data_IF_105624530735
#
_entry.id   IF_105624530735
#
_cell.length_a   1.000
_cell.length_b   1.000
_cell.length_c   1.000
_cell.angle_alpha   90.00
_cell.angle_beta   90.00
_cell.angle_gamma   90.00
#
_symmetry.space_group_name_H-M   'P 1'
#
loop_
_entity.id
_entity.type
_entity.pdbx_description
1 polymer ?
#
# COMPACT_ATOMS: atom_id res chain seq x y z
N UNK A 1 -18.80 -13.93 -23.01
CA UNK A 1 -18.23 -13.26 -21.83
C UNK A 1 -16.41 -13.02 -22.71
N UNK A 2 -16.16 -12.32 -22.02
CA UNK A 2 -14.96 -12.02 -22.82
C UNK A 2 -14.00 -12.76 -21.89
N UNK A 3 -12.12 -13.15 -22.30
CA UNK A 3 -11.18 -13.56 -21.78
C UNK A 3 -10.99 -14.02 -20.18
N UNK A 4 -11.15 -12.64 -19.41
CA UNK A 4 -11.10 -11.65 -18.53
C UNK A 4 -12.55 -11.78 -17.46
N UNK A 5 -13.10 -11.70 -18.10
CA UNK A 5 -15.11 -11.59 -17.30
C UNK A 5 -14.51 -11.81 -15.79
N UNK A 6 -13.90 -12.74 -15.64
CA UNK A 6 -13.58 -13.57 -14.02
C UNK A 6 -12.66 -12.67 -13.01
N UNK A 7 -11.96 -11.96 -14.03
CA UNK A 7 -10.57 -11.22 -12.93
C UNK A 7 -10.95 -9.92 -13.06
N UNK A 8 -11.39 -9.27 -14.51
CA UNK A 8 -11.39 -7.78 -14.71
C UNK A 8 -12.41 -7.09 -13.65
N UNK A 9 -12.50 -5.41 -13.87
CA UNK A 9 -13.58 -4.84 -13.08
C UNK A 9 -14.41 -4.65 -13.57
N UNK A 10 -15.19 -3.65 -13.47
CA UNK A 10 -16.80 -3.29 -13.94
C UNK A 10 -16.39 -2.61 -15.06
N UNK A 11 -17.12 -2.57 -16.19
CA UNK A 11 -17.10 -1.05 -16.81
C UNK A 11 -18.60 -0.39 -16.70
N UNK A 12 -18.89 0.58 -17.39
CA UNK A 12 -19.88 1.25 -17.54
C UNK A 12 -21.10 0.87 -17.33
N UNK A 13 -21.29 -0.17 -18.41
CA UNK A 13 -22.71 -1.07 -18.90
C UNK A 13 -23.11 -2.33 -17.77
N UNK A 14 -22.10 -2.27 -16.63
CA UNK A 14 -22.46 -3.05 -15.75
C UNK A 14 -22.71 -2.49 -14.52
N UNK A 15 -22.30 -0.91 -14.45
CA UNK A 15 -22.48 -0.49 -12.94
C UNK A 15 -23.88 0.19 -12.46
N UNK A 16 -25.23 0.21 -13.51
CA UNK A 16 -26.30 0.52 -12.93
C UNK A 16 -26.93 -0.60 -12.41
N UNK A 17 -26.32 -1.57 -12.45
CA UNK A 17 -26.58 -3.48 -11.99
C UNK A 17 -26.45 -3.41 -10.57
N UNK A 18 -25.03 -3.06 -10.60
CA UNK A 18 -24.14 -3.40 -8.96
C UNK A 18 -24.75 -2.09 -7.92
N UNK A 19 -24.72 -0.94 -8.79
CA UNK A 19 -25.65 0.11 -7.83
C UNK A 19 -26.94 -0.33 -7.78
N UNK A 20 -27.22 -1.01 -8.32
CA UNK A 20 -29.07 -1.18 -7.81
C UNK A 20 -28.93 -2.12 -6.75
N UNK A 21 -28.25 -3.21 -6.39
CA UNK A 21 -28.09 -4.30 -5.87
C UNK A 21 -27.53 -3.87 -4.16
N UNK A 22 -26.35 -2.65 -4.55
CA UNK A 22 -26.11 -2.60 -3.19
C UNK A 22 -26.89 -1.58 -2.76
N UNK A 23 -27.67 -0.76 -3.43
CA UNK A 23 -28.69 0.19 -2.92
C UNK A 23 -29.81 -0.46 -1.72
N UNK A 24 -29.95 -1.90 -2.22
CA UNK A 24 -30.66 -3.22 -1.41
C UNK A 24 -29.97 -3.59 -0.36
N UNK A 25 -28.83 -3.93 0.03
CA UNK A 25 -27.74 -4.44 0.48
C UNK A 25 -27.91 -4.16 1.75
N UNK A 26 -28.21 -5.01 2.49
CA UNK A 26 -28.61 -5.12 4.11
C UNK A 26 -27.43 -4.95 4.82
N UNK A 27 -26.16 -5.64 4.84
CA UNK A 27 -24.49 -5.62 5.33
C UNK A 27 -24.15 -4.12 4.74
N UNK A 28 -24.04 -3.73 4.04
CA UNK A 28 -23.91 -1.94 3.53
C UNK A 28 -24.58 -0.94 4.51
N UNK A 29 -25.91 -1.04 4.81
CA UNK A 29 -26.97 -0.38 5.47
C UNK A 29 -26.45 -0.54 7.11
N UNK A 30 -26.00 -1.64 7.27
CA UNK A 30 -25.79 -1.97 8.71
C UNK A 30 -24.07 -1.57 9.11
N UNK A 31 -23.79 -1.64 7.81
CA UNK A 31 -21.91 -1.20 7.99
C UNK A 31 -21.57 0.04 8.29
N UNK A 32 -22.64 1.36 7.18
CA UNK A 32 -22.46 2.30 7.55
C UNK A 32 -23.55 2.79 8.80
N UNK A 33 -24.24 2.09 8.85
CA UNK A 33 -25.46 2.71 10.71
C UNK A 33 -24.17 2.17 12.03
N UNK A 34 -23.42 1.17 11.45
CA UNK A 34 -22.39 1.52 12.65
C UNK A 34 -21.19 2.43 12.97
N UNK A 35 -20.77 2.81 11.34
CA UNK A 35 -19.74 3.85 11.86
C UNK A 35 -20.42 5.18 12.03
N UNK A 36 -21.53 5.35 11.42
CA UNK A 36 -21.97 6.99 11.53
C UNK A 36 -22.80 7.62 12.94
N UNK A 37 -23.73 6.04 13.52
CA UNK A 37 -24.19 5.98 14.52
C UNK A 37 -24.01 4.82 15.80
N UNK A 38 -22.79 4.99 15.97
CA UNK A 38 -22.23 4.62 17.20
C UNK A 38 -22.74 4.00 18.20
N UNK A 39 -23.60 5.01 18.78
CA UNK A 39 -23.95 5.07 19.93
C UNK A 39 -25.55 5.33 20.25
N UNK A 40 -26.38 5.45 18.35
CA UNK A 40 -27.70 5.79 18.58
C UNK A 40 -28.26 4.07 17.88
N UNK A 41 -27.49 3.99 17.23
CA UNK A 41 -27.68 2.21 16.50
C UNK A 41 -28.46 1.48 17.40
N UNK A 42 -27.94 1.37 18.60
CA UNK A 42 -28.48 0.16 20.02
C UNK A 42 -30.17 0.74 20.24
N UNK A 43 -30.39 2.04 20.02
CA UNK A 43 -31.72 2.63 20.70
C UNK A 43 -32.96 2.59 19.91
N UNK A 44 -32.32 3.21 18.41
CA UNK A 44 -33.21 3.64 17.47
C UNK A 44 -32.89 3.00 16.16
N UNK A 45 -32.50 1.55 15.92
CA UNK A 45 -32.28 1.13 15.07
C UNK A 45 -33.09 0.91 13.51
N UNK A 46 -34.51 1.05 13.57
CA UNK A 46 -35.88 1.21 13.15
C UNK A 46 -35.09 2.38 12.43
N UNK A 47 -34.97 3.49 12.86
CA UNK A 47 -35.12 4.88 12.43
C UNK A 47 -34.12 5.15 11.82
N UNK A 48 -32.68 4.85 12.37
CA UNK A 48 -31.32 5.33 11.81
C UNK A 48 -31.47 4.00 10.69
N UNK A 49 -31.38 2.93 10.87
CA UNK A 49 -31.62 2.39 9.45
C UNK A 49 -32.03 2.64 8.18
N UNK A 50 -33.41 3.35 8.33
CA UNK A 50 -34.31 3.65 7.55
C UNK A 50 -33.98 5.03 6.88
N UNK A 51 -33.38 5.88 7.55
CA UNK A 51 -32.65 7.29 6.96
C UNK A 51 -31.64 6.97 6.77
N UNK A 52 -30.74 5.97 7.14
CA UNK A 52 -29.34 5.12 6.65
C UNK A 52 -29.59 4.51 4.34
N UNK A 53 -30.78 4.07 4.98
CA UNK A 53 -31.41 3.57 3.41
C UNK A 53 -31.94 4.68 2.63
N UNK A 54 -32.35 5.90 3.19
CA UNK A 54 -32.89 6.76 2.19
C UNK A 54 -31.93 7.81 1.80
N UNK A 55 -31.12 7.88 2.61
CA UNK A 55 -29.71 8.85 2.37
C UNK A 55 -29.02 7.76 1.31
N UNK A 56 -28.87 6.34 1.35
CA UNK A 56 -27.52 5.68 0.66
C UNK A 56 -28.24 5.40 -1.15
N UNK A 57 -29.54 5.27 -1.00
CA UNK A 57 -30.15 5.32 -1.98
C UNK A 57 -30.32 6.26 -3.33
N UNK A 58 -30.47 8.03 -2.18
CA UNK A 58 -30.21 9.01 -3.10
C UNK A 58 -29.24 9.25 -3.51
N UNK A 59 -27.90 9.11 -2.64
CA UNK A 59 -26.58 9.19 -3.43
C UNK A 59 -25.77 8.14 -4.18
N UNK A 60 -26.38 6.98 -4.12
CA UNK A 60 -26.16 6.82 -5.47
C UNK A 60 -27.35 6.06 -6.49
N UNK A 61 -27.98 6.90 -6.41
CA UNK A 61 -28.60 6.88 -7.64
C UNK A 61 -28.21 7.94 -8.97
N UNK A 62 -27.45 8.58 -8.20
CA UNK A 62 -26.36 9.21 -9.18
C UNK A 62 -25.39 8.62 -9.95
N UNK A 63 -25.27 7.39 -9.64
CA UNK A 63 -23.67 6.83 -10.26
C UNK A 63 -24.38 5.65 -11.03
N UNK A 64 -23.98 6.35 -12.47
CA UNK A 64 -24.40 5.32 -13.26
C UNK A 64 -23.16 4.85 -14.35
N UNK A 65 -21.87 5.75 -14.07
CA UNK A 65 -20.40 4.81 -14.47
C UNK A 65 -19.12 4.68 -13.42
N UNK A 66 -18.69 4.25 -14.32
CA UNK A 66 -17.48 4.07 -13.13
C UNK A 66 -16.46 5.66 -12.92
N UNK A 67 -16.94 6.68 -13.69
CA UNK A 67 -16.01 7.87 -13.65
C UNK A 67 -16.76 8.61 -12.18
N UNK A 68 -18.38 8.16 -12.02
CA UNK A 68 -19.14 8.69 -11.22
C UNK A 68 -18.70 7.94 -9.76
N UNK A 69 -18.08 6.85 -9.86
CA UNK A 69 -17.59 5.69 -8.64
C UNK A 69 -16.46 6.61 -8.07
N UNK A 70 -15.25 7.05 -9.12
CA UNK A 70 -13.87 7.50 -9.25
C UNK A 70 -14.48 8.81 -8.02
N UNK A 71 -15.05 9.60 -8.82
CA UNK A 71 -15.54 11.14 -8.14
C UNK A 71 -16.08 11.28 -6.85
N UNK A 72 -16.55 10.03 -6.65
CA UNK A 72 -17.30 9.79 -5.05
C UNK A 72 -16.19 9.58 -4.36
N UNK A 73 -15.04 8.38 -4.68
CA UNK A 73 -14.17 8.00 -3.99
C UNK A 73 -13.46 9.11 -3.50
N UNK A 74 -13.05 9.91 -4.98
CA UNK A 74 -11.72 11.22 -4.40
C UNK A 74 -12.55 12.03 -3.44
N UNK A 75 -13.90 12.48 -3.65
CA UNK A 75 -14.48 13.04 -2.50
C UNK A 75 -14.58 12.72 -1.01
N UNK A 76 -14.49 11.32 -0.61
CA UNK A 76 -14.19 10.59 0.30
C UNK A 76 -12.36 10.62 0.50
N UNK A 77 -12.00 10.22 0.24
CA UNK A 77 -10.43 10.67 -0.22
C UNK A 77 -9.93 12.00 0.36
N UNK A 78 -10.84 12.85 -0.10
CA UNK A 78 -10.26 14.61 0.14
C UNK A 78 -10.42 14.50 1.82
N UNK A 79 -11.86 13.78 2.06
CA UNK A 79 -12.17 14.17 3.81
C UNK A 79 -11.50 12.99 4.63
N UNK A 80 -10.95 11.72 4.11
CA UNK A 80 -10.15 10.88 4.72
C UNK A 80 -8.82 11.17 5.03
N UNK A 81 -8.02 11.99 3.96
CA UNK A 81 -6.56 12.80 4.26
C UNK A 81 -6.60 13.71 5.10
N UNK A 82 -7.55 14.61 4.67
CA UNK A 82 -7.65 15.41 5.85
C UNK A 82 -7.89 15.50 7.40
N UNK A 83 -8.54 14.67 7.50
CA UNK A 83 -8.89 13.87 9.00
C UNK A 83 -8.09 12.86 9.53
N UNK A 84 -7.28 12.78 8.64
CA UNK A 84 -6.53 11.41 9.32
C UNK A 84 -4.61 11.75 9.22
N UNK A 85 -4.82 12.33 8.02
CA UNK A 85 -2.92 12.89 8.03
C UNK A 85 -2.87 14.54 8.48
N UNK A 86 -1.92 14.23 9.03
CA UNK A 86 -0.81 16.08 9.58
C UNK A 86 -0.62 16.68 7.86
N UNK A 87 -0.10 16.17 6.93
CA UNK A 87 -0.18 16.58 5.81
C UNK A 87 0.22 15.30 4.65
N UNK A 88 -0.37 15.71 3.61
CA UNK A 88 0.36 14.42 2.01
C UNK A 88 0.42 15.09 1.00
N UNK A 89 1.59 14.70 0.56
CA UNK A 89 3.03 15.01 -0.62
C UNK A 89 3.08 14.16 -1.16
N UNK A 90 2.97 14.83 -2.49
CA UNK A 90 3.56 13.84 -3.64
C UNK A 90 4.40 14.32 -4.61
N UNK A 91 5.61 13.49 -4.98
CA UNK A 91 6.08 13.88 -6.25
C UNK A 91 6.82 12.83 -7.35
N UNK A 92 7.19 13.51 -8.63
CA UNK A 92 7.64 12.73 -9.52
C UNK A 92 6.52 12.85 -10.56
N UNK A 93 5.34 12.22 -10.19
CA UNK A 93 4.05 12.55 -11.53
C UNK A 93 4.60 13.51 -12.43
N UNK A 94 5.05 14.56 -12.44
CA UNK A 94 5.30 15.41 -12.97
C UNK A 94 6.23 14.84 -14.23
N UNK A 95 6.84 14.14 -14.25
CA UNK A 95 8.42 13.53 -14.71
C UNK A 95 7.82 12.83 -15.67
N UNK A 96 6.60 11.79 -15.38
CA UNK A 96 5.64 10.69 -16.04
C UNK A 96 4.77 11.18 -17.40
N UNK A 97 5.20 10.49 -18.54
CA UNK A 97 4.56 10.53 -19.57
C UNK A 97 2.62 10.60 -19.53
N UNK A 98 1.72 11.71 -19.44
CA UNK A 98 0.05 11.44 -19.52
C UNK A 98 -0.32 10.84 -20.76
N UNK A 99 0.12 10.48 -21.90
CA UNK A 99 -0.14 9.80 -22.46
C UNK A 99 0.10 8.10 -22.74
N UNK A 100 0.59 7.73 -21.89
CA UNK A 100 1.51 6.24 -21.95
C UNK A 100 1.32 5.52 -19.98
N UNK A 101 0.46 4.55 -20.20
CA UNK A 101 0.00 3.35 -19.37
C UNK A 101 1.10 3.22 -18.42
N UNK A 102 1.37 2.68 -17.14
CA UNK A 102 2.86 2.77 -16.25
C UNK A 102 1.93 1.50 -15.45
N UNK A 103 2.70 0.75 -15.00
CA UNK A 103 2.68 -0.32 -14.10
C UNK A 103 3.18 -0.04 -12.79
N UNK A 104 2.40 0.84 -11.89
CA UNK A 104 3.36 1.02 -10.82
C UNK A 104 3.11 0.04 -10.03
N UNK A 105 4.58 -0.22 -9.50
CA UNK A 105 4.57 -1.25 -8.37
C UNK A 105 5.17 -0.24 -6.77
N UNK A 106 4.36 -0.92 -5.98
CA UNK A 106 4.82 0.02 -4.38
C UNK A 106 5.04 -1.17 -3.67
N UNK A 107 6.14 -0.69 -2.42
CA UNK A 107 6.12 -0.67 -1.24
C UNK A 107 4.50 -1.15 -0.86
N UNK A 108 4.36 -1.98 -0.09
CA UNK A 108 2.81 -2.31 0.68
C UNK A 108 2.89 -2.22 2.30
N UNK A 109 2.38 -1.32 2.85
CA UNK A 109 1.82 -1.25 4.55
C UNK A 109 0.63 -1.24 4.82
N UNK A 110 -0.02 -0.86 3.92
CA UNK A 110 -1.93 -0.60 4.73
C UNK A 110 -2.61 -1.34 2.79
N UNK A 111 -3.31 -2.26 3.82
CA UNK A 111 -3.95 -2.82 2.75
C UNK A 111 -5.26 -1.99 1.76
N UNK A 112 -5.78 -1.04 2.43
CA UNK A 112 -6.60 -0.58 1.77
C UNK A 112 -6.50 1.05 1.24
N UNK A 113 -5.57 1.36 2.19
CA UNK A 113 -4.93 3.10 2.24
C UNK A 113 -3.67 3.19 1.28
N UNK A 114 -3.48 2.14 0.56
CA UNK A 114 -2.13 2.16 0.17
C UNK A 114 -2.46 2.29 -1.45
N UNK A 115 -3.15 1.61 -2.32
CA UNK A 115 -3.65 2.00 -3.70
C UNK A 115 -4.80 3.66 -3.49
N UNK A 116 -5.40 3.39 -2.78
CA UNK A 116 -6.02 4.94 -2.71
C UNK A 116 -5.55 5.78 -2.69
N UNK A 117 -4.44 5.99 -1.82
CA UNK A 117 -3.56 7.16 -1.22
C UNK A 117 -2.86 7.24 -3.05
N UNK A 118 -2.08 6.43 -3.47
CA UNK A 118 -2.20 6.67 -5.13
C UNK A 118 -2.68 7.21 -6.30
N UNK A 119 -3.73 6.51 -6.18
CA UNK A 119 -5.25 7.10 -6.97
C UNK A 119 -5.42 9.11 -6.34
N UNK A 120 -5.33 8.59 -4.90
CA UNK A 120 -5.29 10.40 -4.85
C UNK A 120 -4.58 11.24 -5.44
N UNK A 121 -3.27 10.72 -5.31
CA UNK A 121 -2.22 11.36 -5.86
C UNK A 121 -2.17 11.92 -7.42
N UNK A 122 -2.94 10.75 -8.19
CA UNK A 122 -3.03 10.45 -9.45
C UNK A 122 -4.40 11.59 -9.80
N UNK A 123 -5.49 11.56 -9.00
CA UNK A 123 -6.51 12.31 -9.16
C UNK A 123 -5.92 13.61 -9.08
N UNK A 124 -5.23 14.50 -8.06
CA UNK A 124 -4.70 15.53 -7.93
C UNK A 124 -4.13 16.09 -9.16
N UNK A 125 -3.09 15.05 -9.50
CA UNK A 125 -2.35 15.49 -11.01
C UNK A 125 -3.06 15.52 -11.93
N UNK A 126 -4.09 15.35 -12.05
CA UNK A 126 -5.46 15.57 -13.35
C UNK A 126 -5.17 13.87 -14.30
N UNK A 127 -4.47 12.59 -13.79
CA UNK A 127 -4.55 11.71 -13.97
C UNK A 127 -5.63 10.46 -14.18
N UNK A 128 -5.65 9.63 -15.17
CA UNK A 128 -6.34 8.66 -14.84
C UNK A 128 -5.93 7.98 -13.61
N UNK A 129 -7.40 7.17 -13.25
CA UNK A 129 -6.74 6.13 -12.24
C UNK A 129 -6.31 4.95 -12.50
N UNK A 130 -5.44 4.48 -11.64
CA UNK A 130 -5.18 2.81 -11.62
C UNK A 130 -6.17 1.81 -12.12
N UNK A 131 -6.00 0.72 -12.46
CA UNK A 131 -7.00 -0.80 -11.95
C UNK A 131 -5.60 -1.51 -10.85
N UNK A 132 -6.57 -2.15 -10.08
CA UNK A 132 -5.82 -2.39 -8.48
C UNK A 132 -5.78 -3.80 -8.45
N UNK A 133 -5.03 -4.45 -8.48
CA UNK A 133 -4.76 -5.92 -8.63
C UNK A 133 -5.13 -6.04 -6.70
N UNK A 134 -5.93 -7.11 -6.51
CA UNK A 134 -6.66 -7.29 -5.19
C UNK A 134 -6.40 -8.65 -4.81
N UNK A 135 -6.34 -9.50 -4.12
CA UNK A 135 -6.44 -10.81 -3.73
C UNK A 135 -7.85 -11.63 -3.64
N UNK A 136 -8.09 -12.66 -4.32
CA UNK A 136 -9.13 -13.22 -4.01
C UNK A 136 -9.66 -13.47 -2.22
N UNK A 137 -8.98 -13.77 -2.04
CA UNK A 137 -8.84 -14.07 -0.21
C UNK A 137 -9.32 -13.16 0.42
N UNK A 138 -10.01 -11.34 -0.16
CA UNK A 138 -10.05 -10.29 0.48
C UNK A 138 -11.89 -10.35 0.03
N UNK A 139 -12.07 -11.15 -1.37
CA UNK A 139 -13.69 -11.12 -1.79
C UNK A 139 -14.21 -12.10 -1.87
N UNK A 140 -14.33 -12.90 -0.74
CA UNK A 140 -15.07 -13.96 -0.09
C UNK A 140 -16.49 -13.33 0.40
N UNK A 141 -16.74 -11.63 0.86
CA UNK A 141 -17.97 -11.23 0.59
C UNK A 141 -18.49 -10.91 -0.85
N UNK A 142 -19.50 -11.37 -1.36
CA UNK A 142 -20.17 -10.71 -2.74
C UNK A 142 -20.18 -8.77 -2.23
N UNK A 143 -20.24 -8.13 -1.55
CA UNK A 143 -20.71 -7.01 -1.08
C UNK A 143 -19.53 -6.23 -1.55
N UNK A 144 -17.55 -7.20 -0.90
CA UNK A 144 -16.83 -6.17 -1.22
C UNK A 144 -16.37 -6.56 -2.39
N UNK A 145 -16.72 -7.51 -2.51
CA UNK A 145 -16.52 -8.16 -4.28
C UNK A 145 -16.92 -6.73 -5.23
N UNK A 146 -18.30 -6.65 -5.10
CA UNK A 146 -19.34 -5.73 -5.90
C UNK A 146 -18.02 -4.07 -5.58
N UNK A 147 -17.86 -3.68 -4.34
CA UNK A 147 -17.06 -2.52 -4.01
C UNK A 147 -15.79 -2.41 -4.82
N UNK A 148 -15.23 -3.66 -4.41
CA UNK A 148 -13.62 -3.26 -5.17
C UNK A 148 -13.46 -3.65 -6.34
N UNK A 149 -14.26 -4.26 -7.23
CA UNK A 149 -14.38 -4.07 -8.88
C UNK A 149 -15.22 -3.38 -9.05
N UNK A 150 -16.34 -2.29 -8.76
CA UNK A 150 -16.59 -0.45 -8.87
C UNK A 150 -15.45 0.27 -8.73
N UNK A 151 -14.35 -0.01 -7.71
CA UNK A 151 -13.22 1.01 -7.49
C UNK A 151 -12.08 0.81 -8.76
N UNK A 152 -12.59 -0.58 -9.71
CA UNK A 152 -11.20 -0.34 -10.82
C UNK A 152 -10.35 -1.74 -10.44
N UNK A 153 -10.40 -2.25 -9.06
CA UNK A 153 -9.88 -3.61 -8.67
C UNK A 153 -10.17 -4.84 -9.83
N UNK A 154 -8.74 -5.44 -9.50
CA UNK A 154 -9.03 -6.82 -10.76
C UNK A 154 -8.70 -7.66 -9.79
N UNK A 155 -9.04 -9.25 -9.91
CA UNK A 155 -8.94 -10.18 -8.81
C UNK A 155 -7.56 -10.74 -9.25
N UNK A 156 -6.67 -11.18 -8.30
CA UNK A 156 -5.64 -11.98 -8.24
C UNK A 156 -6.50 -13.08 -7.52
N UNK A 157 -6.34 -14.59 -8.26
CA UNK A 157 -6.65 -15.82 -7.65
C UNK A 157 -5.15 -16.34 -6.94
N UNK A 158 -5.54 -16.53 -5.58
CA UNK A 158 -4.25 -16.70 -4.61
C UNK A 158 -4.65 -18.55 -3.98
N UNK A 159 -5.94 -18.21 -3.91
CA UNK A 159 -6.59 -19.47 -3.01
C UNK A 159 -6.62 -21.05 -4.14
N UNK A 160 -6.05 -20.70 -5.26
CA UNK A 160 -5.76 -22.19 -6.29
C UNK A 160 -5.12 -22.81 -5.83
N UNK A 161 -5.78 -24.38 -5.71
CA UNK A 161 -4.97 -25.84 -5.48
C UNK A 161 -4.47 -26.09 -6.78
N UNK A 162 -3.52 -26.75 -7.26
CA UNK A 162 -2.76 -27.79 -7.95
C UNK A 162 -1.86 -26.46 -8.72
N UNK A 163 -0.84 -27.28 -9.31
CA UNK A 163 0.45 -26.39 -9.99
C UNK A 163 -0.42 -26.13 -11.36
N UNK A 164 -0.89 -27.14 -12.40
CA UNK A 164 -1.60 -26.72 -13.60
C UNK A 164 -2.79 -25.86 -13.26
N UNK A 165 -3.80 -25.78 -12.65
CA UNK A 165 -4.21 -24.59 -12.43
C UNK A 165 -3.72 -23.30 -11.60
N UNK A 166 -2.85 -22.96 -10.84
CA UNK A 166 -2.29 -22.06 -10.42
C UNK A 166 -1.23 -21.34 -11.81
N UNK A 167 -0.78 -21.77 -12.66
CA UNK A 167 -0.31 -21.39 -13.46
C UNK A 167 -1.15 -20.88 -14.81
N UNK A 168 -1.85 -21.67 -14.89
CA UNK A 168 -3.30 -21.01 -15.67
C UNK A 168 -3.73 -19.82 -15.15
N UNK A 169 -3.50 -19.58 -13.76
CA UNK A 169 -4.29 -18.23 -13.02
C UNK A 169 -3.21 -16.99 -13.45
N UNK A 170 -2.07 -17.13 -13.12
CA UNK A 170 -0.90 -16.61 -13.31
C UNK A 170 -0.54 -15.91 -15.20
N UNK A 171 -1.11 -17.23 -16.32
CA UNK A 171 -0.80 -16.98 -17.21
C UNK A 171 -1.71 -15.70 -17.50
N UNK A 172 -2.69 -15.95 -17.11
CA UNK A 172 -4.31 -15.51 -17.30
C UNK A 172 -3.82 -13.96 -16.92
N UNK A 173 -3.32 -13.72 -15.75
CA UNK A 173 -2.94 -12.38 -15.20
C UNK A 173 -1.74 -11.85 -15.34
N UNK A 174 -0.99 -12.85 -15.96
CA UNK A 174 -0.16 -11.62 -16.83
C UNK A 174 -0.41 -11.21 -18.34
N UNK A 175 -1.61 -12.05 -19.06
CA UNK A 175 -2.17 -11.44 -20.14
C UNK A 175 -3.05 -10.12 -20.07
N UNK A 176 -3.86 -10.29 -18.74
CA UNK A 176 -4.14 -8.94 -18.26
C UNK A 176 -3.77 -7.72 -18.29
N UNK A 177 -2.83 -8.52 -17.50
CA UNK A 177 -1.44 -7.09 -17.19
C UNK A 177 -1.22 -6.49 -18.37
N UNK A 178 -0.88 -7.39 -19.48
CA UNK A 178 -0.16 -6.57 -20.87
C UNK A 178 -1.16 -5.87 -21.70
N UNK A 179 -3.00 -6.41 -22.16
CA UNK A 179 -3.79 -5.89 -22.17
C UNK A 179 -4.14 -5.00 -21.89
N UNK A 180 -3.97 -4.82 -20.55
CA UNK A 180 -4.65 -3.44 -19.80
C UNK A 180 -3.80 -2.31 -20.56
N UNK A 181 -2.50 -2.37 -20.11
CA UNK A 181 -1.53 -1.10 -20.35
C UNK A 181 -1.42 -1.00 -22.08
N UNK A 182 -1.40 -1.94 -23.08
CA UNK A 182 -1.80 -2.16 -24.14
C UNK A 182 -2.90 -1.12 -24.57
N UNK A 183 -3.87 -1.40 -23.95
CA UNK A 183 -5.31 -0.60 -24.06
C UNK A 183 -4.83 0.79 -23.06
N UNK A 184 -3.79 1.62 -23.14
CA UNK A 184 -3.29 2.84 -22.13
C UNK A 184 -4.00 2.92 -20.94
N UNK A 185 -4.38 1.58 -20.17
CA UNK A 185 -4.84 2.07 -18.45
C UNK A 185 -3.72 1.46 -17.35
N UNK A 186 -3.12 2.28 -17.15
CA UNK A 186 -2.28 2.13 -16.29
C UNK A 186 -3.07 1.08 -14.94
N UNK A 187 -1.52 0.13 -14.46
CA UNK A 187 -2.18 -0.68 -13.09
C UNK A 187 -0.75 -0.10 -11.90
N UNK A 188 -2.16 -0.81 -10.72
CA UNK A 188 -0.84 -0.67 -9.63
C UNK A 188 -1.03 -2.43 -8.98
N UNK A 189 0.36 -2.28 -8.73
CA UNK A 189 0.75 -3.80 -8.17
C UNK A 189 1.20 -3.96 -6.55
N UNK A 190 1.08 -4.58 -5.90
CA UNK A 190 2.23 -4.75 -4.18
C UNK A 190 3.18 -5.07 -4.77
N UNK A 191 4.20 -4.69 -4.42
CA UNK A 191 6.10 -5.58 -4.60
C UNK A 191 6.03 -6.96 -4.13
N UNK A 192 5.16 -7.14 -3.48
CA UNK A 192 4.73 -9.14 -2.99
C UNK A 192 3.40 -8.61 -2.57
N UNK A 193 3.38 -10.07 -2.52
CA UNK A 193 2.14 -10.90 -1.69
C UNK A 193 2.47 -10.49 0.03
N UNK A 194 0.92 -9.47 0.10
CA UNK A 194 0.80 -9.09 1.55
C UNK A 194 1.35 -7.75 1.94
N UNK A 195 1.07 -7.04 2.81
CA UNK A 195 1.91 -6.01 3.92
C UNK A 195 3.26 -6.46 4.79
N UNK A 196 4.39 -5.67 4.58
CA UNK A 196 5.21 -6.04 5.16
C UNK A 196 4.88 -5.62 6.93
N UNK A 197 4.92 -6.40 7.60
CA UNK A 197 5.03 -6.35 8.87
C UNK A 197 5.85 -5.42 10.11
N UNK A 198 7.11 -5.68 9.20
CA UNK A 198 8.60 -5.46 10.11
C UNK A 198 8.76 -3.90 9.22
N UNK A 199 8.39 -3.02 8.40
CA UNK A 199 8.65 -2.28 7.57
C UNK A 199 9.75 -2.10 6.80
N UNK A 200 10.23 -3.73 6.41
CA UNK A 200 11.61 -4.02 5.32
C UNK A 200 10.26 -4.30 4.08
N UNK A 201 10.48 -3.51 3.08
CA UNK A 201 9.99 -3.46 1.96
C UNK A 201 10.97 -3.88 0.90
N UNK A 202 11.12 -5.42 0.72
CA UNK A 202 11.37 -6.49 -0.38
C UNK A 202 10.73 -6.35 -1.81
N UNK A 203 11.22 -6.27 -3.25
CA UNK A 203 10.14 -6.92 -3.63
C UNK A 203 10.22 -8.51 -3.81
N UNK A 204 9.59 -8.97 -4.02
CA UNK A 204 9.04 -10.42 -4.96
C UNK A 204 9.64 -10.65 -6.48
N UNK A 205 10.80 -11.64 -6.61
CA UNK A 205 10.89 -12.00 -8.29
C UNK A 205 9.89 -12.32 -8.74
N UNK A 206 9.47 -13.23 -7.86
CA UNK A 206 8.17 -14.39 -8.42
C UNK A 206 7.12 -13.33 -9.44
N UNK A 207 6.76 -11.68 -8.96
CA UNK A 207 5.87 -10.77 -9.42
C UNK A 207 6.61 -10.87 -11.07
N UNK A 208 7.68 -10.47 -10.72
CA UNK A 208 8.39 -10.33 -11.88
C UNK A 208 8.59 -11.31 -13.13
N UNK A 209 8.67 -12.55 -12.44
CA UNK A 209 8.56 -13.76 -13.28
C UNK A 209 6.71 -13.96 -13.92
N UNK A 210 6.14 -13.83 -12.89
CA UNK A 210 5.07 -13.49 -13.62
C UNK A 210 4.59 -12.71 -14.48
N UNK A 211 4.81 -11.35 -14.52
CA UNK A 211 4.68 -10.27 -15.69
C UNK A 211 5.57 -10.98 -16.43
N UNK A 212 6.45 -11.53 -17.33
CA UNK A 212 6.35 -12.13 -17.85
C UNK A 212 6.36 -13.28 -18.54
N UNK A 213 5.50 -14.24 -17.96
CA UNK A 213 4.51 -15.10 -18.34
C UNK A 213 4.02 -14.61 -19.89
N UNK A 214 3.44 -13.67 -20.10
CA UNK A 214 2.60 -13.52 -21.14
C UNK A 214 3.72 -13.43 -22.16
N UNK A 215 4.61 -12.26 -22.07
CA UNK A 215 5.89 -11.83 -23.05
C UNK A 215 6.10 -13.28 -24.12
N UNK A 216 6.77 -13.80 -22.99
CA UNK A 216 7.54 -15.35 -23.01
C UNK A 216 6.65 -15.96 -24.26
N UNK A 217 5.43 -15.99 -23.88
CA UNK A 217 4.78 -16.88 -24.56
C UNK A 217 4.53 -16.04 -26.30
N UNK A 218 4.32 -14.73 -26.18
CA UNK A 218 4.68 -14.19 -28.03
C UNK A 218 6.13 -14.12 -28.17
N UNK A 219 7.09 -14.64 -27.56
CA UNK A 219 8.48 -14.90 -28.31
C UNK A 219 9.16 -13.51 -27.97
N UNK A 220 8.62 -12.70 -27.00
CA UNK A 220 9.28 -11.14 -26.83
C UNK A 220 10.74 -11.41 -25.77
N UNK A 221 12.09 -11.26 -25.93
CA UNK A 221 12.83 -10.90 -24.92
C UNK A 221 12.60 -10.85 -23.69
N UNK A 222 12.82 -10.83 -22.60
CA UNK A 222 13.09 -10.12 -21.42
C UNK A 222 13.25 -9.07 -21.17
N UNK A 223 14.05 -8.55 -21.72
CA UNK A 223 14.22 -7.18 -21.75
C UNK A 223 12.88 -5.93 -22.07
N UNK A 224 12.67 -6.87 -23.32
CA UNK A 224 12.05 -6.03 -24.20
C UNK A 224 10.37 -6.27 -23.53
N UNK A 225 10.11 -7.17 -22.74
CA UNK A 225 8.80 -7.45 -21.90
C UNK A 225 8.97 -6.40 -20.69
N UNK A 226 10.06 -6.41 -19.99
CA UNK A 226 9.70 -5.11 -18.89
C UNK A 226 9.78 -3.63 -19.47
N UNK A 227 10.66 -3.31 -20.69
CA UNK A 227 10.42 -2.16 -20.93
C UNK A 227 8.83 -1.82 -21.67
N UNK A 228 8.42 -2.91 -22.38
CA UNK A 228 6.95 -2.46 -22.54
C UNK A 228 6.04 -2.45 -21.24
N UNK A 229 6.11 -3.20 -20.27
CA UNK A 229 5.21 -3.00 -19.32
C UNK A 229 5.47 -1.53 -17.93
N UNK A 230 6.52 -1.18 -18.90
CA UNK A 230 6.85 0.56 -18.14
C UNK A 230 6.33 0.80 -16.92
N UNK A 231 7.16 -0.10 -16.24
CA UNK A 231 7.26 -0.51 -14.47
C UNK A 231 7.88 1.01 -13.92
N UNK A 232 6.93 1.76 -13.27
CA UNK A 232 7.17 3.10 -12.19
C UNK A 232 7.45 2.64 -11.18
N UNK A 233 8.22 2.28 -10.31
CA UNK A 233 8.69 1.72 -8.78
C UNK A 233 8.26 3.19 -7.86
N UNK A 234 6.83 2.99 -7.04
CA UNK A 234 6.58 4.01 -6.06
C UNK A 234 6.65 3.53 -4.73
N UNK A 235 7.09 4.76 -4.00
CA UNK A 235 7.95 4.69 -2.81
C UNK A 235 6.15 5.42 -1.65
N UNK A 236 5.84 4.32 -0.55
CA UNK A 236 4.64 5.49 0.03
C UNK A 236 5.19 5.58 1.22
N UNK A 237 5.36 6.41 1.73
CA UNK A 237 6.26 6.73 3.48
C UNK A 237 4.60 7.34 4.04
N UNK A 238 4.47 6.45 5.41
CA UNK A 238 4.14 7.11 6.18
C UNK A 238 4.86 7.38 7.81
N UNK A 239 4.30 8.49 8.11
CA UNK A 239 5.02 8.82 9.64
C UNK A 239 4.41 8.10 10.89
N UNK A 240 3.41 7.36 10.58
CA UNK A 240 2.67 6.79 11.84
C UNK A 240 1.80 5.67 10.82
N UNK A 241 1.99 4.14 10.86
CA UNK A 241 1.20 3.32 10.62
C UNK A 241 0.13 2.76 11.46
N UNK A 242 -1.13 3.14 11.33
CA UNK A 242 -2.18 2.57 11.84
C UNK A 242 -2.55 1.38 11.95
N UNK A 243 -1.68 0.77 12.00
CA UNK A 243 -2.14 -0.64 12.22
C UNK A 243 -0.71 -1.33 13.17
N UNK A 244 0.27 -0.35 13.00
CA UNK A 244 1.69 -0.71 13.98
C UNK A 244 1.09 -1.84 15.00
N UNK A 245 0.46 -1.47 15.89
CA UNK A 245 -0.27 -2.41 16.97
C UNK A 245 -0.18 -4.35 16.37
N UNK A 246 -1.21 -3.94 15.43
CA UNK A 246 -1.61 -5.18 15.02
C UNK A 246 -0.80 -6.13 14.80
N UNK A 247 0.33 -5.49 13.51
CA UNK A 247 1.56 -6.15 12.95
C UNK A 247 2.29 -6.58 13.99
N UNK A 248 2.71 -5.65 15.23
CA UNK A 248 3.51 -5.93 16.15
C UNK A 248 2.89 -7.36 16.59
N UNK A 249 1.72 -7.49 17.20
CA UNK A 249 0.99 -8.72 17.59
C UNK A 249 1.13 -10.19 16.57
N UNK A 250 1.25 -9.97 15.60
CA UNK A 250 1.55 -10.66 14.74
C UNK A 250 2.94 -11.62 14.56
N UNK A 251 3.87 -10.25 14.71
CA UNK A 251 5.23 -10.33 14.59
C UNK A 251 5.83 -11.47 15.40
N UNK A 252 5.31 -10.95 17.25
CA UNK A 252 5.27 -11.55 18.17
C UNK A 252 4.89 -13.01 18.45
N UNK A 253 3.39 -12.77 17.88
CA UNK A 253 3.48 -14.38 17.48
C UNK A 253 3.72 -15.55 16.84
N UNK A 254 4.38 -15.13 15.54
CA UNK A 254 5.36 -15.91 14.37
C UNK A 254 6.56 -16.09 15.24
N UNK A 255 7.01 -15.70 16.23
CA UNK A 255 8.01 -16.02 16.85
C UNK A 255 7.96 -16.93 17.87
N UNK A 256 6.73 -17.19 18.51
CA UNK A 256 6.59 -17.79 19.58
C UNK A 256 5.75 -19.07 19.00
N UNK A 257 4.95 -19.25 17.94
CA UNK A 257 3.96 -20.60 16.83
C UNK A 257 4.01 -20.21 15.71
N UNK A 258 3.39 -20.86 14.98
CA UNK A 258 2.67 -20.65 13.77
C UNK A 258 1.46 -19.75 13.76
N UNK A 259 1.24 -18.62 13.23
CA UNK A 259 0.58 -17.70 13.60
C UNK A 259 -0.82 -17.95 12.32
N UNK A 260 -1.84 -18.33 12.82
CA UNK A 260 -2.91 -18.08 12.24
C UNK A 260 -3.63 -17.00 12.15
N UNK A 261 -3.94 -16.09 10.98
CA UNK A 261 -5.33 -15.05 11.02
C UNK A 261 -6.18 -15.31 11.14
N UNK A 262 -6.69 -14.67 12.40
CA UNK A 262 -8.13 -14.14 12.72
C UNK A 262 -9.12 -14.37 11.53
N UNK A 263 -10.28 -14.64 12.23
CA UNK A 263 -11.40 -14.40 11.07
C UNK A 263 -11.82 -12.46 11.43
N UNK A 264 -11.82 -11.93 9.98
CA UNK A 264 -12.23 -10.57 10.01
C UNK A 264 -10.78 -9.76 10.64
N UNK A 265 -9.89 -10.22 10.37
CA UNK A 265 -8.40 -9.04 11.16
C UNK A 265 -8.30 -8.24 9.82
N UNK A 266 -8.29 -8.32 8.51
CA UNK A 266 -8.06 -8.06 7.81
C UNK A 266 -9.06 -6.65 7.37
N UNK A 267 -10.25 -6.88 8.04
CA UNK A 267 -11.01 -6.11 8.05
C UNK A 267 -10.88 -5.03 8.78
N UNK A 268 -10.67 -5.10 10.09
CA UNK A 268 -10.60 -4.33 11.30
C UNK A 268 -9.05 -3.43 10.38
N UNK A 269 -8.54 -4.54 9.97
CA UNK A 269 -6.94 -3.46 9.23
C UNK A 269 -7.01 -2.15 8.41
N UNK A 270 -8.36 -3.03 7.86
CA UNK A 270 -8.73 -1.62 6.56
C UNK A 270 -9.43 -0.82 7.42
N UNK A 271 -10.50 -1.00 8.30
CA UNK A 271 -10.95 0.21 8.92
C UNK A 271 -10.04 0.97 9.62
N UNK A 272 -8.75 0.31 10.35
CA UNK A 272 -7.89 1.29 11.25
C UNK A 272 -7.04 2.00 9.99
N UNK A 273 -6.88 1.73 8.99
CA UNK A 273 -6.36 2.17 7.69
C UNK A 273 -6.80 3.63 7.42
N UNK A 274 -8.61 3.27 7.44
CA UNK A 274 -9.17 4.67 6.93
C UNK A 274 -9.33 5.51 8.20
N UNK A 275 -9.58 4.84 9.06
CA UNK A 275 -9.78 6.15 10.54
C UNK A 275 -8.71 6.68 11.31
N UNK A 276 -7.99 6.07 11.56
CA UNK A 276 -6.85 5.98 12.62
C UNK A 276 -5.66 7.48 12.01
N UNK A 277 -5.33 7.99 13.09
CA UNK A 277 -4.29 8.95 12.39
C UNK A 277 -3.22 8.29 12.26
N UNK A 278 -2.36 8.86 11.10
CA UNK A 278 -1.02 8.23 10.16
C UNK A 278 0.23 9.39 10.26
N UNK A 279 0.03 10.63 10.61
CA UNK A 279 0.46 11.83 10.74
C UNK A 279 1.15 12.27 9.15
N UNK A 280 2.17 12.43 8.90
CA UNK A 280 2.33 13.16 7.32
C UNK A 280 2.39 12.11 6.81
N UNK A 281 1.92 11.82 4.96
CA UNK A 281 2.22 10.80 4.56
C UNK A 281 2.79 11.11 3.11
N UNK A 282 3.86 10.68 2.57
CA UNK A 282 4.71 11.26 1.12
C UNK A 282 4.43 10.09 -0.14
N UNK A 283 4.40 10.70 -0.93
CA UNK A 283 4.00 9.32 -2.64
C UNK A 283 5.26 9.64 -2.97
N UNK A 284 6.45 8.74 -3.38
CA UNK A 284 7.51 9.40 -4.60
C UNK A 284 7.20 8.40 -5.55
N UNK A 285 6.64 8.86 -7.06
CA UNK A 285 7.06 8.15 -8.00
C UNK A 285 8.15 7.96 -8.44
N UNK A 286 9.04 7.03 -8.85
CA UNK A 286 10.37 6.63 -9.27
C UNK A 286 10.08 7.19 -10.96
N UNK A 287 11.47 6.38 -11.41
CA UNK A 287 11.13 6.65 -13.17
C UNK A 287 11.03 5.21 -13.67
N UNK A 288 10.68 5.31 -15.08
CA UNK A 288 10.41 3.90 -15.57
C UNK A 288 11.25 3.32 -16.19
N UNK A 289 11.45 1.86 -15.23
CA UNK A 289 12.25 0.86 -15.78
C UNK A 289 12.69 0.60 -17.02
N UNK A 290 13.82 1.27 -17.65
CA UNK A 290 13.84 0.98 -19.37
C UNK A 290 15.55 0.67 -19.80
N UNK A 291 16.24 -0.11 -18.40
CA UNK A 291 17.34 -1.18 -18.64
C UNK A 291 17.10 -1.94 -19.29
N UNK A 292 18.34 -2.85 -19.90
CA UNK A 292 18.50 -3.57 -20.59
C UNK A 292 18.73 -4.84 -19.34
N UNK A 293 17.68 -5.58 -18.43
CA UNK A 293 17.41 -6.67 -17.53
C UNK A 293 17.81 -7.80 -17.85
N UNK A 294 18.68 -8.97 -17.80
CA UNK A 294 18.98 -10.60 -17.71
C UNK A 294 17.61 -11.14 -17.15
N UNK A 295 17.43 -10.74 -15.52
CA UNK A 295 16.43 -11.52 -15.33
C UNK A 295 15.79 -10.83 -14.17
N UNK A 296 14.45 -11.47 -13.27
CA UNK A 296 14.01 -10.83 -12.52
C UNK A 296 14.27 -10.36 -11.11
N UNK A 297 15.26 -11.28 -10.65
CA UNK A 297 16.04 -10.19 -9.57
C UNK A 297 16.69 -9.33 -9.85
N UNK A 298 16.88 -8.77 -10.84
CA UNK A 298 17.83 -7.75 -11.09
C UNK A 298 16.72 -6.70 -11.51
N UNK A 299 15.91 -6.38 -11.70
CA UNK A 299 14.38 -5.85 -11.44
C UNK A 299 13.75 -5.76 -10.06
N UNK A 300 13.60 -6.52 -9.61
CA UNK A 300 13.59 -6.96 -8.16
C UNK A 300 13.98 -5.93 -7.37
N UNK A 301 15.46 -5.96 -7.54
CA UNK A 301 16.72 -4.95 -7.06
C UNK A 301 16.49 -3.32 -7.38
N UNK A 302 16.20 -3.45 -9.24
CA UNK A 302 16.01 -1.86 -9.01
C UNK A 302 14.76 -1.49 -8.60
N UNK A 303 13.44 -2.23 -8.69
CA UNK A 303 12.14 -1.72 -7.75
C UNK A 303 12.96 -1.12 -6.10
N UNK A 304 13.57 -1.95 -5.29
CA UNK A 304 14.05 -1.80 -4.44
C UNK A 304 15.03 -0.58 -4.07
N UNK A 305 15.56 -0.35 -5.16
CA UNK A 305 16.87 0.69 -5.09
C UNK A 305 15.34 1.93 -5.29
N UNK A 306 14.94 2.20 -5.82
CA UNK A 306 14.32 3.24 -6.27
C UNK A 306 13.47 3.44 -5.36
N UNK A 307 12.70 2.30 -5.06
CA UNK A 307 11.63 2.75 -3.30
C UNK A 307 12.01 2.97 -2.03
N UNK A 308 13.51 2.26 -1.79
CA UNK A 308 14.18 2.92 -0.72
C UNK A 308 15.21 3.95 -0.66
N UNK A 309 15.46 4.64 -2.15
CA UNK A 309 16.12 5.86 -2.40
C UNK A 309 14.84 6.65 -1.90
N UNK A 310 13.87 6.56 -2.50
CA UNK A 310 12.69 7.74 -2.34
C UNK A 310 12.03 7.85 -1.46
N UNK A 311 12.16 6.62 -0.35
CA UNK A 311 11.64 6.66 0.51
C UNK A 311 11.42 7.86 1.59
N UNK A 312 10.65 8.55 1.81
CA UNK A 312 10.75 9.81 2.71
C UNK A 312 10.60 9.37 4.06
N UNK A 313 11.99 9.61 5.23
CA UNK A 313 11.87 9.63 5.90
C UNK A 313 11.47 10.41 6.96
N UNK A 314 10.53 10.19 8.45
CA UNK A 314 10.23 11.24 9.21
C UNK A 314 10.89 11.03 10.73
N UNK A 315 10.47 11.77 11.45
CA UNK A 315 11.54 11.87 12.94
C UNK A 315 11.55 10.60 13.49
N UNK A 316 10.08 9.84 13.34
CA UNK A 316 9.78 8.12 14.08
C UNK A 316 11.08 7.45 13.70
N UNK A 317 10.72 7.58 12.38
CA UNK A 317 12.04 6.36 11.75
C UNK A 317 13.35 6.27 12.91
N UNK A 318 14.16 8.24 12.99
CA UNK A 318 14.87 8.59 13.57
C UNK A 318 15.24 7.64 15.21
N UNK A 319 13.88 8.28 15.87
CA UNK A 319 13.70 7.91 16.97
C UNK A 319 13.68 6.79 17.56
N UNK A 320 13.00 5.85 16.82
CA UNK A 320 12.60 4.91 17.03
C UNK A 320 14.46 4.03 16.57
N UNK A 321 14.84 4.38 15.89
CA UNK A 321 16.33 3.61 15.30
C UNK A 321 17.61 4.01 17.04
N UNK A 322 17.18 5.29 17.00
CA UNK A 322 17.88 6.03 18.99
C UNK A 322 17.36 4.68 20.08
N UNK A 323 16.54 4.72 20.36
CA UNK A 323 15.77 3.75 21.42
C UNK A 323 15.97 2.60 21.16
N UNK A 324 15.84 1.96 19.83
CA UNK A 324 15.87 0.79 19.54
C UNK A 324 17.99 0.34 19.66
N UNK A 325 18.53 1.42 19.43
CA UNK A 325 19.91 1.27 19.63
C UNK A 325 20.58 1.26 21.07
N UNK A 326 19.44 2.21 22.20
CA UNK A 326 19.95 2.06 23.45
C UNK A 326 19.46 1.12 24.17
N UNK A 327 18.40 0.27 23.68
CA UNK A 327 18.00 -0.99 24.19
C UNK A 327 18.56 -2.09 23.76
N UNK A 328 19.38 -2.12 22.48
CA UNK A 328 19.89 -2.83 21.83
C UNK A 328 21.52 -3.18 22.84
N UNK A 329 22.16 -1.88 23.04
CA UNK A 329 23.37 -1.02 24.26
C UNK A 329 22.89 -2.02 25.46
N UNK A 330 21.61 -2.08 25.81
CA UNK A 330 21.38 -2.40 27.38
C UNK A 330 21.46 -4.22 27.02
N UNK A 331 21.54 -4.57 26.07
CA UNK A 331 21.64 -6.10 25.55
C UNK A 331 23.21 -6.32 25.16
N UNK A 332 23.64 -5.46 24.58
CA UNK A 332 25.11 -5.48 24.10
C UNK A 332 26.24 -6.21 24.46
N UNK A 333 26.36 -7.39 24.85
CA UNK A 333 27.55 -7.82 24.76
C UNK A 333 28.34 -8.50 23.42
N UNK A 334 27.86 -7.87 22.39
CA UNK A 334 28.28 -8.83 21.32
C UNK A 334 28.60 -7.91 20.24
N UNK A 335 29.39 -7.24 19.56
CA UNK A 335 29.65 -6.82 18.46
C UNK A 335 29.76 -5.24 18.24
N UNK A 336 30.80 -4.79 18.15
CA UNK A 336 30.97 -3.81 18.46
C UNK A 336 30.82 -2.53 16.62
N UNK A 337 31.77 -3.63 16.05
CA UNK A 337 31.84 -2.96 14.24
C UNK A 337 30.16 -2.40 13.48
N UNK A 338 29.29 -3.21 14.00
CA UNK A 338 27.86 -2.75 13.61
C UNK A 338 27.18 -1.55 13.94
N UNK A 339 27.69 -1.28 15.09
CA UNK A 339 27.04 -0.16 15.93
C UNK A 339 27.82 1.05 15.14
N UNK A 340 28.54 0.79 15.13
CA UNK A 340 29.73 2.69 14.70
C UNK A 340 29.12 2.58 12.92
N UNK A 341 28.99 1.75 11.94
CA UNK A 341 28.56 2.14 10.89
C UNK A 341 26.48 2.97 10.77
N UNK A 342 26.16 1.68 12.18
CA UNK A 342 24.99 1.92 12.34
C UNK A 342 24.77 3.80 12.73
N UNK A 343 25.66 3.94 13.22
CA UNK A 343 26.05 5.46 14.55
C UNK A 343 25.98 6.48 13.28
N UNK A 344 27.11 6.25 12.36
CA UNK A 344 27.17 7.45 11.34
C UNK A 344 26.11 7.70 10.28
N UNK A 345 25.44 6.41 10.01
CA UNK A 345 24.34 6.64 9.42
C UNK A 345 23.01 7.47 10.01
N UNK A 346 23.05 7.32 11.26
CA UNK A 346 21.83 8.09 12.34
C UNK A 346 22.07 9.21 12.26
N UNK A 347 23.73 9.51 12.50
CA UNK A 347 24.03 11.02 12.50
C UNK A 347 23.86 11.70 10.81
N UNK A 348 24.45 11.33 10.30
CA UNK A 348 23.92 11.90 8.48
C UNK A 348 22.26 12.49 8.33
N UNK A 349 21.67 11.50 9.02
CA UNK A 349 19.94 10.93 9.11
C UNK A 349 19.68 12.52 9.69
N UNK A 350 20.34 12.61 11.08
CA UNK A 350 20.19 13.93 11.96
C UNK A 350 20.59 15.00 11.13
N UNK A 351 21.93 15.17 10.60
CA UNK A 351 22.55 16.32 10.01
C UNK A 351 21.46 16.84 9.25
N UNK A 352 21.30 16.49 8.13
CA UNK A 352 20.26 16.61 7.19
C UNK A 352 18.51 16.88 7.52
N UNK A 353 18.75 16.41 8.94
CA UNK A 353 17.40 17.03 9.42
C UNK A 353 17.12 18.63 10.48
N UNK A 354 18.63 18.38 11.26
CA UNK A 354 19.43 19.45 12.35
C UNK A 354 18.76 21.05 11.08
N UNK A 355 18.35 20.78 9.88
CA UNK A 355 17.91 22.19 9.30
C UNK A 355 16.51 22.09 9.39
N UNK A 356 15.50 21.16 9.85
CA UNK A 356 14.00 21.42 10.41
C UNK A 356 14.53 21.98 11.94
N UNK A 357 12.91 22.51 12.27
CA UNK A 357 13.04 23.06 13.45
C UNK A 357 13.14 22.13 14.76
N UNK A 358 14.51 22.70 15.37
CA UNK A 358 14.80 21.92 17.11
C UNK A 358 13.59 21.79 17.89
N UNK A 359 12.53 22.76 17.27
CA UNK A 359 11.58 22.85 18.38
C UNK A 359 10.27 21.61 17.89
N UNK A 360 10.25 21.28 16.53
CA UNK A 360 9.69 20.20 16.07
C UNK A 360 10.07 19.06 16.30
N UNK A 361 11.52 19.03 16.53
CA UNK A 361 12.00 17.29 16.77
C UNK A 361 11.81 17.59 18.29
N UNK A 362 11.78 18.03 19.05
CA UNK A 362 11.72 18.11 20.32
C UNK A 362 10.25 17.49 20.91
N UNK A 363 9.03 18.02 19.85
CA UNK A 363 7.96 17.63 19.88
C UNK A 363 7.68 16.50 19.63
N UNK A 364 8.03 16.17 18.66
CA UNK A 364 7.98 14.47 18.22
C UNK A 364 8.61 13.53 18.50
N UNK A 365 9.48 14.09 19.33
CA UNK A 365 10.35 12.75 20.18
C UNK A 365 9.34 12.36 21.52
N UNK A 366 8.88 13.37 21.95
CA UNK A 366 8.17 13.38 22.97
C UNK A 366 6.79 12.34 22.53
N UNK A 367 6.15 13.25 21.75
CA UNK A 367 4.68 12.49 20.65
C UNK A 367 5.52 10.71 20.46
N UNK A 368 6.38 10.27 19.80
CA UNK A 368 6.60 9.55 19.28
C UNK A 368 7.03 8.56 21.20
N UNK A 369 7.98 8.81 22.27
CA UNK A 369 7.95 8.19 23.20
C UNK A 369 6.80 8.02 24.03
N UNK A 370 5.89 8.97 24.04
CA UNK A 370 4.39 8.66 24.55
C UNK A 370 3.42 7.27 23.80
N UNK A 371 3.48 8.00 22.38
CA UNK A 371 3.06 6.36 21.57
C UNK A 371 3.57 4.93 21.62
N UNK A 372 4.83 5.00 21.79
CA UNK A 372 5.90 3.54 22.08
C UNK A 372 5.13 3.17 23.33
N UNK A 373 5.99 3.99 24.26
CA UNK A 373 5.15 3.90 26.08
C UNK A 373 3.57 3.46 26.04
N UNK A 374 2.60 3.83 25.48
CA UNK A 374 1.19 3.48 25.41
C UNK A 374 1.32 1.90 24.84
N UNK A 375 2.19 1.20 24.16
CA UNK A 375 1.46 -0.68 23.62
C UNK A 375 2.61 -0.65 24.77
N UNK A 376 2.25 -1.86 25.23
CA UNK A 376 2.32 -3.69 25.48
C UNK A 376 4.09 -3.71 25.85
N UNK A 377 4.47 -3.69 26.92
CA UNK A 377 6.15 -3.86 27.18
C UNK A 377 6.35 -5.06 26.14
N UNK A 378 6.63 -5.70 25.96
CA UNK A 378 6.44 -7.21 25.16
C UNK A 378 6.39 -6.58 23.71
N UNK A 379 5.88 -5.82 23.14
CA UNK A 379 5.28 -5.61 21.35
C UNK A 379 6.59 -3.86 21.45
N UNK A 380 6.90 -3.03 22.36
CA UNK A 380 7.66 -2.26 21.99
C UNK A 380 9.10 -2.30 21.01
N UNK A 381 9.48 -3.87 21.29
CA UNK A 381 10.69 -3.86 20.52
C UNK A 381 10.26 -3.60 18.74
N UNK A 382 9.02 -4.85 18.53
CA UNK A 382 8.37 -5.03 17.18
C UNK A 382 8.35 -4.00 16.59
N UNK A 383 7.54 -2.57 17.40
CA UNK A 383 6.96 -1.07 16.94
C UNK A 383 8.59 -0.65 16.69
N UNK A 384 9.51 -0.41 17.26
CA UNK A 384 10.64 0.03 17.53
C UNK A 384 11.72 0.01 15.89
N UNK A 385 11.56 -1.53 15.84
CA UNK A 385 12.43 -2.38 14.33
C UNK A 385 11.20 -1.82 13.30
N UNK A 386 9.72 -1.75 13.39
CA UNK A 386 9.18 -1.90 12.29
C UNK A 386 9.58 -0.13 11.20
N UNK A 387 9.39 1.01 12.57
CA UNK A 387 9.49 2.52 12.70
C UNK A 387 11.37 2.36 12.15
N UNK A 388 12.09 1.96 12.48
CA UNK A 388 13.61 2.09 12.69
C UNK A 388 14.56 1.56 10.66
N UNK A 389 13.76 0.64 10.23
CA UNK A 389 13.99 -0.52 9.69
C UNK A 389 14.04 0.42 8.06
N UNK A 390 12.82 1.12 7.81
CA UNK A 390 13.35 2.30 6.61
C UNK A 390 14.44 3.21 6.28
N UNK A 391 14.48 3.56 7.89
CA UNK A 391 15.93 4.07 8.00
C UNK A 391 17.12 3.12 7.45
N UNK A 392 17.61 2.12 8.21
CA UNK A 392 18.76 0.68 8.44
C UNK A 392 18.50 0.52 6.72
N UNK A 393 17.42 0.75 6.07
CA UNK A 393 17.26 -0.14 4.86
C UNK A 393 18.14 1.55 3.73
N UNK A 394 17.46 2.24 4.04
CA UNK A 394 17.75 3.67 3.24
C UNK A 394 19.61 4.10 2.94
N UNK A 395 19.84 3.34 4.02
CA UNK A 395 21.49 3.18 4.51
C UNK A 395 22.57 2.00 4.34
N UNK A 396 21.96 1.22 4.63
CA UNK A 396 22.46 -0.42 4.73
C UNK A 396 22.97 -0.77 3.17
N UNK A 397 22.12 -0.39 2.20
CA UNK A 397 22.17 -0.61 0.55
C UNK A 397 23.04 0.56 -0.30
N UNK A 398 23.65 1.57 0.54
CA UNK A 398 24.54 2.21 0.06
C UNK A 398 25.77 1.67 -0.25
N UNK A 399 26.58 1.25 -1.07
CA UNK A 399 28.02 1.06 -1.04
C UNK A 399 28.69 2.79 -1.45
N UNK A 400 29.71 2.55 -1.04
CA UNK A 400 30.15 4.03 -0.96
C UNK A 400 30.08 4.32 -2.77
N UNK A 401 28.99 5.73 -3.05
CA UNK A 401 28.94 6.77 -3.68
C UNK A 401 30.56 7.38 -3.54
N UNK A 402 31.77 6.87 -4.27
CA UNK A 402 32.94 7.39 -4.58
C UNK A 402 32.35 8.33 -5.36
N UNK A 403 32.31 10.20 -4.92
CA UNK A 403 31.86 10.98 -5.80
C UNK A 403 32.32 11.28 -7.06
N UNK A 404 32.47 11.67 -7.68
CA UNK A 404 33.06 11.67 -9.18
C UNK A 404 33.58 13.20 -9.17
N UNK A 405 34.94 12.77 -8.09
CA UNK A 405 36.44 13.87 -8.34
C UNK A 405 36.20 14.41 -9.78
N UNK A 406 35.89 16.06 -9.95
CA UNK A 406 35.91 16.60 -11.19
C UNK A 406 36.89 16.42 -12.36
#
# INVERSE_FOLDING_TARGET
MSTFDDIRPYRDDEVPQVISRLRHDEQLVRAIEHYKFPRLSKYCRSLTSFLVRRNLQHNLRRINTIHDVQNMVAGFMTNTVRKTTSGFTYEGLDKLPKDRACLFISNHRDIAMDPALVNFALYQSGRELVEIAIGDNLLSNPLVSDIMRLNRSFTVKRSVEGHKAKLQALTQLSAYIDDTLSQNRSIWIAQREGRAKNGLDKTDPAIIKMLNIYGRKQGMAFADTIKRMNIVPVSISYEYDPCDLLKAKELQAREQSEYVKGEGEDITSIIRGISCPKGRVHIAFGEPLQQDFENAEEVAAAIDRQITRNYKLFPSNILAFEQLKTLSESFAHLQEESLHRLQELAGQARQAWDNLDRDEMGQKASEFSDRVGGYPNLLQRYILEMYANPLINKFAGAPGDSAPQT
#
